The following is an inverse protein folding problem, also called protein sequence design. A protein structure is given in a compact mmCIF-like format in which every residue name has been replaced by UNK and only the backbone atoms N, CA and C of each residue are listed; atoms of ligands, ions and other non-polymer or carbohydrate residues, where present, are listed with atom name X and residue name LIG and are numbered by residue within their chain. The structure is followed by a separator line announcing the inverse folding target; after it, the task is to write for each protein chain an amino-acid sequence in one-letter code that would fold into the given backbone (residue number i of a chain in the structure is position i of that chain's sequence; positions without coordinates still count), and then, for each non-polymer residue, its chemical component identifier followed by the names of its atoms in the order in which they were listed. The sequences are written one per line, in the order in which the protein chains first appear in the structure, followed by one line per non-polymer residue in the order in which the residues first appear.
data_IF_780815911875
#
_entry.id   IF_780815911875
#
_cell.length_a   1.000
_cell.length_b   1.000
_cell.length_c   1.000
_cell.angle_alpha   90.00
_cell.angle_beta   90.00
_cell.angle_gamma   90.00
#
_symmetry.space_group_name_H-M   'P 1'
#
loop_
_entity.id
_entity.type
_entity.pdbx_description
1 polymer ?
#
# COMPACT_ATOMS: atom_id res chain seq x y z
N UNK A 1 -81.13 -31.86 -44.42
CA UNK A 1 -80.74 -31.86 -46.25
C UNK A 1 -80.30 -30.29 -45.83
N UNK A 2 -79.02 -29.86 -45.20
CA UNK A 2 -77.67 -30.61 -45.48
C UNK A 2 -77.05 -29.29 -44.34
N UNK A 3 -76.33 -30.09 -42.93
CA UNK A 3 -76.39 -29.45 -42.01
C UNK A 3 -74.95 -28.69 -42.23
N UNK A 4 -74.19 -27.63 -42.64
CA UNK A 4 -73.14 -26.86 -42.01
C UNK A 4 -72.34 -27.19 -40.94
N UNK A 5 -71.55 -27.76 -40.94
CA UNK A 5 -70.55 -28.29 -40.27
C UNK A 5 -69.53 -27.02 -40.25
N UNK A 6 -69.46 -25.99 -38.85
CA UNK A 6 -68.73 -25.22 -39.16
C UNK A 6 -67.59 -26.19 -37.99
N UNK A 7 -66.45 -26.26 -38.43
CA UNK A 7 -65.03 -26.77 -37.53
C UNK A 7 -64.70 -25.56 -36.63
N UNK A 8 -64.98 -25.40 -35.65
CA UNK A 8 -64.75 -24.16 -34.50
C UNK A 8 -63.28 -25.10 -34.16
N UNK A 9 -62.00 -24.29 -34.37
CA UNK A 9 -60.95 -24.90 -34.25
C UNK A 9 -60.64 -23.99 -32.87
N UNK A 10 -60.85 -24.77 -32.00
CA UNK A 10 -60.15 -24.81 -30.08
C UNK A 10 -58.75 -24.60 -30.36
N UNK A 11 -58.30 -23.47 -30.24
CA UNK A 11 -56.71 -23.45 -30.14
C UNK A 11 -56.38 -23.40 -28.46
N UNK A 12 -56.10 -24.22 -28.10
CA UNK A 12 -55.59 -24.74 -26.73
C UNK A 12 -54.90 -24.04 -26.41
N UNK A 13 -55.26 -22.91 -25.04
CA UNK A 13 -54.63 -21.92 -24.21
C UNK A 13 -53.66 -22.43 -23.52
N UNK A 14 -52.28 -22.74 -24.32
CA UNK A 14 -51.31 -23.25 -23.69
C UNK A 14 -49.90 -22.07 -24.13
N UNK A 15 -50.19 -20.88 -24.79
CA UNK A 15 -48.84 -20.21 -25.03
C UNK A 15 -49.20 -18.76 -23.76
N UNK A 16 -50.20 -18.43 -22.69
CA UNK A 16 -50.16 -17.74 -22.49
C UNK A 16 -49.50 -18.18 -20.70
N UNK A 17 -49.30 -19.28 -20.15
CA UNK A 17 -48.89 -19.58 -19.13
C UNK A 17 -47.74 -19.31 -18.90
N UNK A 18 -46.89 -19.57 -20.30
CA UNK A 18 -45.22 -19.15 -20.37
C UNK A 18 -44.43 -17.93 -19.48
N UNK A 19 -45.30 -16.72 -20.04
CA UNK A 19 -45.14 -15.52 -19.85
C UNK A 19 -45.38 -14.93 -18.48
N UNK A 20 -46.05 -15.30 -17.28
CA UNK A 20 -46.64 -15.18 -16.02
C UNK A 20 -45.51 -15.13 -15.24
N UNK A 21 -43.92 -15.48 -15.85
CA UNK A 21 -42.89 -15.70 -14.71
C UNK A 21 -42.14 -14.74 -14.48
N UNK A 22 -42.77 -13.19 -14.69
CA UNK A 22 -41.67 -12.04 -14.67
C UNK A 22 -41.00 -11.63 -13.00
N UNK A 23 -42.06 -12.36 -12.13
CA UNK A 23 -41.21 -12.98 -10.90
C UNK A 23 -39.80 -13.29 -10.52
N UNK A 24 -39.89 -14.57 -11.75
CA UNK A 24 -38.69 -15.13 -11.89
C UNK A 24 -37.50 -14.45 -12.25
N UNK A 25 -37.41 -13.81 -13.22
CA UNK A 25 -36.91 -12.64 -13.70
C UNK A 25 -35.84 -11.58 -12.86
N UNK A 26 -37.70 -11.08 -12.32
CA UNK A 26 -36.94 -10.26 -10.88
C UNK A 26 -36.12 -11.02 -9.65
N UNK A 27 -36.45 -11.95 -9.30
CA UNK A 27 -36.07 -12.89 -8.47
C UNK A 27 -34.43 -13.40 -8.83
N UNK A 28 -34.43 -13.58 -9.96
CA UNK A 28 -33.08 -13.94 -10.83
C UNK A 28 -31.57 -12.38 -10.71
N UNK A 29 -32.64 -11.62 -11.07
CA UNK A 29 -31.62 -10.15 -11.20
C UNK A 29 -31.31 -9.69 -10.29
N UNK A 30 -32.09 -10.19 -8.77
CA UNK A 30 -32.21 -9.52 -7.52
C UNK A 30 -31.27 -10.83 -6.47
N UNK A 31 -31.03 -11.71 -7.14
CA UNK A 31 -30.11 -12.18 -6.66
C UNK A 31 -28.51 -12.54 -7.13
N UNK A 32 -28.40 -12.22 -8.65
CA UNK A 32 -27.13 -11.65 -8.91
C UNK A 32 -26.57 -10.71 -8.46
N UNK A 33 -27.41 -9.40 -8.15
CA UNK A 33 -26.92 -8.36 -7.70
C UNK A 33 -26.63 -8.51 -5.99
N UNK A 34 -27.35 -9.07 -5.24
CA UNK A 34 -26.86 -8.95 -3.94
C UNK A 34 -25.51 -9.98 -3.90
N UNK A 35 -25.42 -10.97 -4.94
CA UNK A 35 -24.14 -12.18 -4.40
C UNK A 35 -23.10 -11.17 -5.67
N UNK A 36 -22.94 -9.99 -6.05
CA UNK A 36 -22.44 -9.00 -6.82
C UNK A 36 -21.91 -8.06 -5.96
N UNK A 37 -22.89 -7.53 -4.89
CA UNK A 37 -22.96 -6.32 -3.65
C UNK A 37 -22.24 -7.16 -2.40
N UNK A 38 -22.25 -8.63 -2.27
CA UNK A 38 -21.54 -9.14 -1.29
C UNK A 38 -19.77 -9.24 -1.88
N UNK A 39 -19.51 -10.05 -2.78
CA UNK A 39 -18.24 -10.23 -3.20
C UNK A 39 -17.75 -8.80 -3.21
N UNK A 40 -18.32 -7.58 -3.88
CA UNK A 40 -17.75 -6.63 -3.52
C UNK A 40 -16.97 -6.21 -2.37
N UNK A 41 -18.09 -6.25 -1.26
CA UNK A 41 -18.33 -5.40 0.22
C UNK A 41 -16.92 -6.55 0.75
N UNK A 42 -16.97 -8.31 0.38
CA UNK A 42 -15.54 -9.14 1.01
C UNK A 42 -14.36 -8.84 0.29
N UNK A 43 -14.28 -8.32 -1.14
CA UNK A 43 -13.28 -7.72 -1.49
C UNK A 43 -12.94 -6.46 -1.22
N UNK A 44 -13.50 -5.34 -0.53
CA UNK A 44 -13.00 -4.45 0.29
C UNK A 44 -12.62 -5.12 1.27
N UNK A 45 -13.35 -5.36 2.37
CA UNK A 45 -12.84 -5.75 3.64
C UNK A 45 -11.79 -6.66 3.56
N UNK A 46 -11.19 -7.44 2.43
CA UNK A 46 -10.19 -8.29 2.28
C UNK A 46 -8.89 -7.15 2.36
N UNK A 47 -9.03 -6.23 1.26
CA UNK A 47 -7.79 -5.12 1.32
C UNK A 47 -7.79 -4.31 2.45
N UNK A 48 -8.45 -4.06 3.29
CA UNK A 48 -8.27 -3.43 4.58
C UNK A 48 -8.01 -4.87 5.63
N UNK A 49 -8.04 -5.70 5.20
CA UNK A 49 -7.19 -6.63 6.17
C UNK A 49 -5.95 -7.25 5.65
N UNK A 50 -5.58 -7.28 4.78
CA UNK A 50 -4.01 -7.10 3.81
C UNK A 50 -3.85 -5.96 3.75
N UNK A 51 -3.77 -5.34 4.73
CA UNK A 51 -3.03 -4.03 4.60
C UNK A 51 -1.66 -4.04 4.85
N UNK A 52 -0.74 -4.28 4.19
CA UNK A 52 0.65 -3.80 4.71
C UNK A 52 0.61 -2.35 4.06
N UNK A 53 0.57 -1.61 5.74
CA UNK A 53 0.52 -0.44 4.96
C UNK A 53 1.83 -0.26 4.77
N UNK A 54 2.46 0.75 3.33
CA UNK A 54 4.17 0.83 3.39
C UNK A 54 4.57 1.64 4.48
N UNK A 55 5.02 0.85 4.75
CA UNK A 55 6.38 1.32 6.29
C UNK A 55 6.70 2.73 6.04
N UNK A 56 5.97 3.75 5.82
CA UNK A 56 6.58 5.30 6.15
C UNK A 56 8.18 5.00 6.32
N UNK A 57 9.03 4.32 5.49
CA UNK A 57 10.70 4.75 6.21
C UNK A 57 10.42 6.01 6.38
N UNK A 58 10.70 6.25 7.63
CA UNK A 58 10.77 8.18 7.95
C UNK A 58 12.19 7.83 7.24
N UNK A 59 11.73 8.65 6.66
CA UNK A 59 13.17 9.52 5.59
C UNK A 59 13.67 10.46 7.19
N UNK A 60 14.94 9.23 7.60
CA UNK A 60 15.84 10.04 8.29
C UNK A 60 16.25 10.88 7.20
N UNK A 61 16.32 12.10 7.18
CA UNK A 61 16.80 13.26 6.64
C UNK A 61 18.37 12.68 6.66
N UNK A 62 19.25 11.84 5.96
CA UNK A 62 20.23 11.40 5.79
C UNK A 62 21.35 12.69 6.79
N UNK A 63 21.88 12.23 8.07
CA UNK A 63 22.48 13.60 8.49
C UNK A 63 24.17 13.15 8.65
N UNK A 64 24.59 13.87 8.31
CA UNK A 64 25.87 13.83 8.82
C UNK A 64 26.34 13.37 10.24
N UNK A 65 27.09 12.71 10.15
CA UNK A 65 27.03 11.90 11.74
C UNK A 65 28.41 12.19 11.83
N UNK A 66 29.15 12.95 13.05
CA UNK A 66 30.51 12.93 13.00
C UNK A 66 31.27 12.07 14.37
N UNK A 67 32.36 11.40 14.29
CA UNK A 67 32.60 10.54 15.02
C UNK A 67 34.57 10.93 15.04
N UNK A 68 34.72 11.14 16.08
CA UNK A 68 35.99 11.06 16.57
C UNK A 68 36.61 10.07 17.39
N UNK A 69 37.30 9.67 17.33
CA UNK A 69 37.46 8.72 18.29
C UNK A 69 38.57 8.71 19.64
N UNK A 70 39.52 9.85 19.26
CA UNK A 70 40.40 10.34 20.50
C UNK A 70 40.00 11.64 20.32
N UNK A 71 39.10 12.69 21.03
CA UNK A 71 39.21 13.68 21.36
C UNK A 71 40.05 14.58 22.26
N UNK A 72 40.79 13.47 22.97
CA UNK A 72 41.73 14.11 23.59
C UNK A 72 42.99 13.69 23.53
N UNK A 73 44.53 14.53 23.33
CA UNK A 73 46.04 13.73 23.39
C UNK A 73 46.49 14.67 24.24
N UNK A 74 47.13 14.24 24.97
CA UNK A 74 48.20 14.54 26.12
C UNK A 74 49.83 14.69 25.83
N UNK A 75 50.20 15.32 24.94
CA UNK A 75 51.61 15.34 24.67
C UNK A 75 52.45 14.79 25.90
N UNK A 76 53.09 13.95 25.68
CA UNK A 76 54.16 13.30 26.90
C UNK A 76 55.26 14.40 27.35
N UNK A 77 55.95 14.57 27.84
CA UNK A 77 57.56 15.38 28.67
C UNK A 77 58.48 15.84 27.48
N UNK A 78 58.64 16.26 27.15
CA UNK A 78 60.04 16.18 25.87
C UNK A 78 60.94 17.91 26.39
N UNK A 79 61.97 16.88 25.23
CA UNK A 79 63.06 17.77 25.18
C UNK A 79 62.81 19.04 25.04
N UNK A 80 63.70 20.56 24.90
CA UNK A 80 63.81 21.50 24.53
C UNK A 80 63.79 21.26 22.84
N UNK A 81 63.23 22.21 22.05
CA UNK A 81 63.50 22.32 20.60
C UNK A 81 62.97 21.19 19.95
N UNK A 82 62.10 20.30 20.69
CA UNK A 82 61.62 18.95 19.91
C UNK A 82 60.12 18.98 19.48
N UNK A 83 59.92 18.90 17.94
CA UNK A 83 58.85 19.29 17.38
C UNK A 83 57.72 17.82 17.58
N UNK A 84 56.35 17.82 18.33
CA UNK A 84 55.61 16.63 18.33
C UNK A 84 54.59 17.11 17.48
N UNK A 85 54.14 16.22 16.44
CA UNK A 85 52.76 16.64 15.83
C UNK A 85 52.32 15.18 16.22
N UNK A 86 50.54 15.78 16.35
CA UNK A 86 49.72 14.67 16.86
C UNK A 86 48.05 14.85 15.80
N UNK A 87 47.77 13.26 14.93
CA UNK A 87 47.10 13.18 14.09
C UNK A 87 45.79 13.30 14.80
N UNK A 88 44.75 14.02 14.58
CA UNK A 88 43.27 13.81 14.92
C UNK A 88 42.27 13.37 13.78
N UNK A 89 41.75 11.75 13.97
CA UNK A 89 40.74 11.28 12.88
C UNK A 89 39.12 11.79 13.21
N UNK A 90 39.13 12.70 12.48
CA UNK A 90 37.55 12.76 12.08
C UNK A 90 36.89 11.61 11.14
N UNK A 91 35.87 11.11 11.06
CA UNK A 91 34.69 10.12 10.53
C UNK A 91 33.43 10.73 10.64
N UNK A 92 33.35 10.85 9.16
CA UNK A 92 31.56 10.88 8.87
C UNK A 92 31.03 9.48 8.96
N UNK A 93 30.11 9.22 9.75
CA UNK A 93 29.37 7.32 9.98
C UNK A 93 27.72 8.41 9.26
N UNK A 94 28.06 9.03 8.88
CA UNK A 94 26.51 9.63 8.52
C UNK A 94 26.27 9.51 6.93
N UNK A 95 25.04 9.51 6.77
CA UNK A 95 24.79 9.20 5.13
C UNK A 95 24.97 10.79 4.17
N UNK A 96 24.83 11.60 4.71
CA UNK A 96 25.47 13.11 4.02
C UNK A 96 26.78 13.52 4.39
N UNK A 97 27.01 14.17 3.09
CA UNK A 97 28.46 14.97 3.47
C UNK A 97 28.33 16.05 4.49
N UNK A 98 29.40 15.65 5.47
CA UNK A 98 30.20 16.40 6.97
C UNK A 98 30.61 17.76 5.99
N UNK A 99 30.80 18.59 6.58
CA UNK A 99 31.71 19.74 6.39
C UNK A 99 32.02 20.52 7.54
N UNK A 100 33.13 20.79 7.80
CA UNK A 100 34.09 20.84 8.79
C UNK A 100 34.08 22.40 8.34
N UNK A 101 33.67 23.43 9.40
CA UNK A 101 33.68 24.80 9.37
C UNK A 101 34.66 25.64 10.41
N UNK A 102 35.07 26.48 10.86
CA UNK A 102 35.72 27.44 11.92
C UNK A 102 36.23 27.07 12.93
N UNK A 103 37.39 26.09 12.64
CA UNK A 103 38.42 25.18 13.78
C UNK A 103 39.29 26.41 14.19
N UNK A 104 39.30 26.19 15.62
CA UNK A 104 40.04 27.21 16.61
C UNK A 104 40.68 26.45 17.50
N UNK A 105 41.92 26.77 17.70
CA UNK A 105 43.02 26.51 18.30
C UNK A 105 42.61 27.27 19.78
N UNK A 106 42.69 26.82 21.11
CA UNK A 106 42.56 27.41 22.78
C UNK A 106 43.20 27.74 22.74
#
# INVERSE_FOLDING_TARGET
MIEDDYMTISISPSLNGLLSNSRYLFDLRRFFMKQFIVLLISGLIFMIFTGELPAAESQTESSPLVFVPKSRYEFPLVVDGQEIAHIFTVQNKGKSPLIIERVKTD
#
